data_IF_032161451862
#
_entry.id   IF_032161451862
#
_cell.length_a   1.000
_cell.length_b   1.000
_cell.length_c   1.000
_cell.angle_alpha   90.00
_cell.angle_beta   90.00
_cell.angle_gamma   90.00
#
_symmetry.space_group_name_H-M   'P 1'
#
loop_
_entity.id
_entity.type
_entity.pdbx_description
1 polymer ?
#
# COMPACT_ATOMS: atom_id res chain seq x y z
N UNK A 1 13.41 -8.60 -5.91
CA UNK A 1 12.98 -9.90 -7.03
C UNK A 1 13.81 -10.29 -7.43
N UNK A 2 15.40 -9.72 -8.42
CA UNK A 2 15.66 -10.29 -9.22
C UNK A 2 16.67 -11.31 -8.57
N UNK A 3 17.08 -10.79 -7.50
CA UNK A 3 18.38 -11.50 -6.39
C UNK A 3 17.89 -13.03 -5.73
N UNK A 4 16.07 -12.66 -5.15
CA UNK A 4 15.67 -13.45 -4.82
C UNK A 4 15.38 -14.90 -5.68
N UNK A 5 14.67 -14.06 -7.00
CA UNK A 5 14.31 -15.18 -8.08
C UNK A 5 16.22 -16.10 -8.68
N UNK A 6 17.41 -15.73 -8.39
CA UNK A 6 18.10 -15.91 -8.46
C UNK A 6 19.20 -16.58 -7.49
N UNK A 7 17.82 -16.62 -6.70
CA UNK A 7 18.51 -17.57 -5.00
C UNK A 7 19.22 -16.46 -4.37
N UNK A 8 19.22 -15.20 -4.73
CA UNK A 8 20.56 -14.37 -3.36
C UNK A 8 19.55 -13.85 -2.14
N UNK A 9 19.40 -14.59 -0.91
CA UNK A 9 19.40 -14.15 0.13
C UNK A 9 19.34 -12.60 0.28
N UNK A 10 18.48 -11.44 0.63
CA UNK A 10 18.23 -10.50 1.10
C UNK A 10 18.04 -10.29 2.38
N UNK A 11 18.69 -9.30 3.27
CA UNK A 11 18.92 -9.59 4.59
C UNK A 11 18.88 -7.78 5.23
N UNK A 12 18.08 -7.56 5.80
CA UNK A 12 17.94 -6.09 6.38
C UNK A 12 18.84 -6.05 7.15
N UNK A 13 19.31 -4.37 7.13
CA UNK A 13 20.57 -3.84 8.20
C UNK A 13 20.24 -2.98 8.66
N UNK A 14 20.52 -3.55 10.05
CA UNK A 14 19.30 -1.85 10.71
C UNK A 14 20.68 -0.78 11.39
N UNK A 15 21.67 -0.96 11.19
CA UNK A 15 22.80 -0.34 11.38
C UNK A 15 23.13 0.96 10.13
N UNK A 16 22.25 0.57 8.87
CA UNK A 16 22.26 0.85 7.68
C UNK A 16 21.79 2.65 7.71
N UNK A 17 22.12 3.65 7.41
CA UNK A 17 21.50 5.38 8.00
C UNK A 17 21.25 5.76 6.49
N UNK A 18 20.11 5.77 6.31
CA UNK A 18 20.20 6.36 5.11
C UNK A 18 19.33 7.90 5.35
N UNK A 19 19.69 9.26 4.82
CA UNK A 19 19.19 10.13 4.43
C UNK A 19 18.33 10.47 3.69
N UNK A 20 16.88 10.86 3.50
CA UNK A 20 15.56 10.99 2.05
C UNK A 20 15.37 12.43 2.32
N UNK A 21 15.68 13.14 1.05
CA UNK A 21 14.77 14.42 1.14
C UNK A 21 13.33 14.23 1.10
N UNK A 22 12.22 14.68 1.65
CA UNK A 22 10.81 14.43 1.18
C UNK A 22 10.63 15.31 0.70
N UNK A 23 9.74 15.13 -0.60
CA UNK A 23 9.35 16.09 -1.51
C UNK A 23 8.88 17.52 -0.32
N UNK A 24 8.67 18.86 -0.42
CA UNK A 24 8.23 19.88 0.14
C UNK A 24 6.86 20.14 -0.05
N UNK A 25 6.57 20.02 -1.68
CA UNK A 25 5.57 20.44 -1.95
C UNK A 25 4.19 19.49 -2.23
N UNK A 26 2.85 19.36 -2.04
CA UNK A 26 2.08 18.67 -2.38
C UNK A 26 1.76 17.70 -4.07
N UNK A 27 2.29 18.80 -5.04
CA UNK A 27 2.66 18.56 -6.37
C UNK A 27 3.65 17.55 -6.49
N UNK A 28 5.07 17.42 -5.93
CA UNK A 28 6.05 16.58 -6.31
C UNK A 28 5.37 15.31 -5.66
N UNK A 29 5.36 15.59 -4.39
CA UNK A 29 4.41 14.55 -3.47
C UNK A 29 3.74 13.66 -4.23
N UNK A 30 2.73 14.16 -4.82
CA UNK A 30 1.82 13.51 -5.92
C UNK A 30 2.53 12.86 -6.88
N UNK A 31 3.37 13.59 -8.13
CA UNK A 31 3.98 12.89 -9.03
C UNK A 31 5.05 11.68 -8.25
N UNK A 32 5.81 11.58 -7.11
CA UNK A 32 6.50 10.92 -6.62
C UNK A 32 5.53 9.44 -6.14
N UNK A 33 4.70 9.50 -5.47
CA UNK A 33 3.91 8.52 -5.26
C UNK A 33 3.07 7.75 -6.34
N UNK A 34 2.67 8.53 -7.43
CA UNK A 34 2.36 7.95 -8.58
C UNK A 34 3.37 7.01 -9.90
N UNK A 35 4.66 7.68 -9.32
CA UNK A 35 5.52 6.54 -9.79
C UNK A 35 5.46 5.38 -8.93
N UNK A 36 6.12 5.34 -7.62
CA UNK A 36 5.81 4.24 -6.71
C UNK A 36 4.97 3.51 -6.84
N UNK A 37 3.67 3.85 -6.64
CA UNK A 37 2.31 2.96 -7.10
C UNK A 37 2.52 2.27 -8.29
N UNK A 38 2.53 2.82 -9.32
CA UNK A 38 2.77 2.81 -10.98
C UNK A 38 4.20 1.44 -10.98
N UNK A 39 4.99 1.99 -10.77
CA UNK A 39 6.22 0.93 -10.32
C UNK A 39 6.06 -0.54 -9.62
N UNK A 40 5.17 -0.50 -8.12
CA UNK A 40 5.26 -1.55 -7.98
C UNK A 40 3.93 -2.39 -8.61
N UNK A 41 3.11 -1.66 -9.29
CA UNK A 41 2.51 -2.52 -9.86
C UNK A 41 2.95 -3.45 -11.44
N UNK A 42 4.11 -2.69 -12.11
CA UNK A 42 4.64 -3.43 -13.11
C UNK A 42 5.41 -4.44 -12.08
N UNK A 43 6.65 -4.13 -11.15
CA UNK A 43 7.35 -5.16 -10.97
C UNK A 43 5.90 -6.02 -9.95
N UNK A 44 5.12 -6.08 -9.98
CA UNK A 44 4.06 -7.22 -9.36
C UNK A 44 3.49 -8.18 -10.74
N UNK A 45 3.24 -7.74 -11.69
CA UNK A 45 2.62 -7.91 -13.29
C UNK A 45 4.07 -8.78 -14.31
N UNK A 46 5.32 -8.21 -13.59
CA UNK A 46 6.32 -8.88 -13.85
C UNK A 46 7.04 -10.10 -13.55
N UNK A 47 6.83 -9.62 -12.40
CA UNK A 47 7.91 -10.83 -11.28
C UNK A 47 6.65 -12.09 -10.50
N UNK A 48 5.69 -11.69 -10.04
CA UNK A 48 4.70 -12.86 -9.42
C UNK A 48 4.28 -13.73 -9.95
N UNK A 49 3.88 -13.94 -11.72
CA UNK A 49 4.19 -15.41 -11.82
C UNK A 49 5.03 -16.25 -11.83
N UNK A 50 6.35 -15.51 -11.74
CA UNK A 50 7.55 -16.10 -12.38
C UNK A 50 7.95 -16.94 -10.62
N UNK A 51 7.38 -15.97 -9.78
CA UNK A 51 8.10 -16.11 -8.39
C UNK A 51 7.36 -17.20 -7.90
N UNK A 52 6.03 -17.17 -8.44
CA UNK A 52 4.85 -18.68 -7.96
C UNK A 52 5.46 -19.60 -9.02
N UNK A 53 5.68 -19.98 -10.25
CA UNK A 53 6.68 -20.46 -11.49
C UNK A 53 7.47 -21.30 -10.46
N UNK A 54 7.98 -20.94 -10.02
CA UNK A 54 10.03 -21.18 -9.49
C UNK A 54 9.66 -21.59 -8.17
N UNK A 55 8.59 -21.28 -7.36
CA UNK A 55 7.95 -22.12 -6.02
C UNK A 55 7.68 -23.15 -6.16
N UNK A 56 6.83 -23.36 -6.93
CA UNK A 56 6.52 -24.76 -7.31
C UNK A 56 7.69 -25.53 -7.86
N UNK A 57 8.34 -25.03 -8.85
CA UNK A 57 9.71 -25.52 -9.35
C UNK A 57 10.20 -26.54 -8.95
N UNK A 58 10.90 -25.74 -7.54
CA UNK A 58 11.84 -25.74 -6.81
C UNK A 58 11.13 -26.10 -5.34
N UNK A 59 9.71 -26.24 -4.55
CA UNK A 59 9.72 -26.50 -3.87
C UNK A 59 9.90 -26.03 -2.63
N UNK A 60 10.12 -24.73 -2.52
CA UNK A 60 10.75 -23.45 -1.95
C UNK A 60 10.09 -22.50 -1.27
N UNK A 61 9.38 -22.26 -0.57
CA UNK A 61 8.74 -21.54 0.56
C UNK A 61 9.13 -20.07 0.16
N UNK A 62 10.30 -19.39 -0.02
CA UNK A 62 10.56 -18.55 -0.22
C UNK A 62 10.47 -17.72 -0.86
N UNK A 63 10.14 -18.07 -2.07
CA UNK A 63 9.67 -17.65 -3.00
C UNK A 63 7.99 -17.69 -2.88
N UNK A 64 7.20 -18.14 -2.42
CA UNK A 64 6.02 -17.75 -2.14
C UNK A 64 5.89 -16.83 -1.19
N UNK A 65 6.71 -16.37 -0.31
CA UNK A 65 7.24 -15.52 0.54
C UNK A 65 6.69 -14.22 0.07
N UNK A 66 8.17 -13.92 -1.16
CA UNK A 66 8.19 -12.76 -2.10
C UNK A 66 7.35 -12.34 -3.43
N UNK A 67 6.32 -13.39 -3.20
CA UNK A 67 5.43 -13.29 -4.11
C UNK A 67 4.40 -12.80 -3.09
N UNK A 68 3.71 -12.96 -2.14
CA UNK A 68 2.79 -12.57 -1.22
C UNK A 68 3.21 -11.05 -0.72
N UNK A 69 4.86 -10.73 -0.70
CA UNK A 69 4.83 -9.48 -0.68
C UNK A 69 4.54 -8.57 -1.45
N UNK A 70 4.56 -9.19 -2.82
CA UNK A 70 4.07 -8.68 -4.46
C UNK A 70 2.66 -8.14 -4.32
N UNK A 71 1.75 -9.23 -3.24
CA UNK A 71 0.07 -8.78 -3.56
C UNK A 71 -0.45 -7.93 -2.21
N UNK A 72 0.26 -7.56 -1.61
CA UNK A 72 -0.16 -6.52 -0.17
C UNK A 72 -0.27 -5.52 -1.17
N UNK A 73 -1.55 -4.80 -1.12
CA UNK A 73 -1.89 -3.79 -2.12
C UNK A 73 -0.97 -2.56 -0.98
N UNK A 74 -1.54 -1.46 -1.64
CA UNK A 74 -0.86 -0.06 -0.70
C UNK A 74 -1.87 0.13 0.53
N UNK A 75 -1.20 0.07 1.67
CA UNK A 75 -2.13 0.20 2.55
C UNK A 75 -3.03 0.71 2.33
N UNK A 76 -3.42 2.45 1.83
CA UNK A 76 -4.54 3.54 1.52
C UNK A 76 -5.88 2.44 0.71
N UNK A 77 -5.21 1.69 -0.07
CA UNK A 77 -5.79 1.35 -1.03
C UNK A 77 -6.98 -0.11 -0.07
N UNK A 78 -6.20 -0.61 0.93
CA UNK A 78 -6.73 -1.97 1.57
C UNK A 78 -7.67 -0.74 2.55
N UNK A 79 -7.61 -0.41 3.10
CA UNK A 79 -8.48 0.65 3.83
C UNK A 79 -9.67 0.61 3.36
N UNK A 80 -9.76 1.52 1.89
CA UNK A 80 -10.74 1.88 0.98
C UNK A 80 -11.26 0.73 0.76
N UNK A 81 -10.99 -0.12 0.00
CA UNK A 81 -11.49 -1.58 0.20
C UNK A 81 -12.70 -2.53 1.59
N UNK A 82 -11.89 -2.41 2.24
CA UNK A 82 -12.61 -2.50 3.25
C UNK A 82 -13.61 -1.75 3.81
N UNK A 83 -13.51 -0.44 3.48
CA UNK A 83 -14.79 0.70 4.01
C UNK A 83 -15.59 0.53 2.86
N UNK A 84 -15.38 0.21 1.71
CA UNK A 84 -16.64 -0.27 0.13
C UNK A 84 -17.23 -1.27 0.65
N UNK A 85 -16.27 -2.20 0.90
CA UNK A 85 -17.11 -3.41 1.18
C UNK A 85 -17.84 -3.49 2.54
N UNK A 86 -17.80 -2.69 3.63
CA UNK A 86 -18.12 -2.85 4.84
C UNK A 86 -19.77 -1.79 4.94
N UNK A 87 -19.31 -0.97 3.66
CA UNK A 87 -20.82 0.29 3.68
C UNK A 87 -21.88 -0.70 2.39
N UNK A 88 -21.37 -1.26 1.42
CA UNK A 88 -21.92 -2.79 0.64
C UNK A 88 -22.79 -3.32 1.65
N UNK A 89 -22.17 -4.51 2.61
CA UNK A 89 -22.37 -5.20 3.59
C UNK A 89 -23.76 -4.18 4.43
N UNK A 90 -23.34 -3.06 4.72
CA UNK A 90 -24.80 -1.96 5.56
C UNK A 90 -25.53 -2.02 4.70
N UNK A 91 -25.35 -1.80 3.28
CA UNK A 91 -26.76 -1.17 2.44
C UNK A 91 -27.82 -2.02 1.65
N UNK A 92 -26.90 -3.83 1.45
CA UNK A 92 -27.50 -4.56 1.28
C UNK A 92 -27.67 -5.93 2.24
N UNK A 93 -27.12 -6.09 3.28
CA UNK A 93 -27.14 -7.29 3.76
C UNK A 93 -27.05 -6.81 5.42
N UNK A 94 -27.81 -5.79 6.00
CA UNK A 94 -27.85 -5.26 7.11
C UNK A 94 -29.31 -5.90 7.62
N UNK A 95 -28.84 -6.75 8.41
CA UNK A 95 -30.29 -7.93 9.78
C UNK A 95 -29.95 -6.80 10.97
N UNK A 96 -28.95 -5.97 11.44
CA UNK A 96 -28.95 -5.38 12.47
C UNK A 96 -27.67 -6.34 12.88
N UNK A 97 -27.21 -6.15 14.59
CA UNK A 97 -26.06 -6.56 15.34
C UNK A 97 -25.92 -8.03 15.02
N UNK A 98 -26.04 -8.43 13.90
CA UNK A 98 -25.77 -9.98 13.31
C UNK A 98 -23.94 -10.39 13.59
N UNK A 99 -23.45 -11.47 13.81
CA UNK A 99 -22.01 -11.66 13.61
C UNK A 99 -21.29 -11.52 12.65
N UNK A 100 -21.72 -10.81 11.63
CA UNK A 100 -21.32 -10.68 10.25
C UNK A 100 -21.04 -8.93 10.48
N UNK A 101 -21.71 -8.56 11.36
CA UNK A 101 -21.66 -7.19 11.41
C UNK A 101 -20.43 -6.70 12.94
N UNK A 102 -20.27 -7.72 13.49
CA UNK A 102 -19.20 -7.46 14.23
C UNK A 102 -18.13 -8.21 14.23
N UNK A 103 -18.11 -8.81 12.42
CA UNK A 103 -16.64 -9.21 12.50
C UNK A 103 -16.32 -7.95 11.32
N UNK A 104 -17.11 -7.46 10.06
CA UNK A 104 -16.79 -6.35 9.96
C UNK A 104 -16.23 -4.96 10.71
N UNK A 105 -17.00 -4.53 11.55
CA UNK A 105 -16.88 -3.65 13.11
C UNK A 105 -15.21 -4.21 13.55
N UNK A 106 -14.97 -5.45 13.88
CA UNK A 106 -13.85 -5.88 14.39
C UNK A 106 -12.23 -5.39 13.73
N UNK A 107 -12.61 -5.50 11.96
CA UNK A 107 -11.91 -5.57 11.02
C UNK A 107 -11.22 -3.57 10.77
N UNK A 108 -12.22 -2.84 10.93
CA UNK A 108 -12.54 -1.85 10.67
C UNK A 108 -11.84 -0.89 12.31
N UNK A 109 -12.02 -1.39 13.50
CA UNK A 109 -11.40 -1.27 14.16
C UNK A 109 -10.22 -1.66 14.79
N UNK A 110 -9.97 -2.62 14.17
CA UNK A 110 -8.28 -3.40 13.79
C UNK A 110 -7.32 -2.06 13.04
N UNK A 111 -7.88 -1.86 11.95
CA UNK A 111 -7.41 -0.67 10.94
C UNK A 111 -7.40 0.67 11.84
N UNK A 112 -7.70 0.71 12.49
CA UNK A 112 -8.01 2.22 13.02
C UNK A 112 -6.82 1.84 14.37
N UNK A 113 -6.72 1.04 15.58
CA UNK A 113 -5.39 0.46 16.43
C UNK A 113 -4.75 0.77 15.55
N UNK A 114 -4.22 -0.58 14.33
CA UNK A 114 -2.68 -0.12 13.44
C UNK A 114 -2.35 1.34 13.38
N UNK A 115 -3.28 2.04 12.98
CA UNK A 115 -2.89 3.16 12.57
C UNK A 115 -2.90 4.28 13.78
N UNK A 116 -3.19 4.28 14.79
CA UNK A 116 -2.97 4.59 16.33
C UNK A 116 -1.47 4.37 16.67
N UNK A 117 -1.33 2.54 16.37
CA UNK A 117 0.17 2.47 17.16
C UNK A 117 0.89 2.89 16.65
N UNK A 118 1.36 3.01 14.69
CA UNK A 118 2.44 3.63 14.41
C UNK A 118 2.20 4.95 14.60
N UNK A 119 1.58 6.09 14.92
CA UNK A 119 1.78 7.21 15.20
C UNK A 119 2.40 7.43 16.78
N UNK A 120 1.57 6.67 17.47
CA UNK A 120 2.37 6.21 18.90
C UNK A 120 3.65 5.94 18.60
N UNK A 121 4.40 5.27 18.35
CA UNK A 121 5.62 4.96 18.06
C UNK A 121 6.32 5.51 17.41
N UNK A 122 5.87 6.47 16.28
CA UNK A 122 6.66 7.39 15.49
C UNK A 122 6.80 8.61 16.40
N UNK A 123 6.50 9.16 17.57
CA UNK A 123 6.54 9.64 18.45
C UNK A 123 5.80 11.38 17.95
N UNK A 124 4.77 11.13 17.45
CA UNK A 124 4.61 12.24 16.43
C UNK A 124 3.42 13.54 17.67
N UNK A 125 3.71 14.61 17.18
CA UNK A 125 3.08 15.59 18.13
C UNK A 125 1.25 15.63 17.50
N UNK A 126 0.72 16.69 18.36
CA UNK A 126 -0.82 16.53 18.40
C UNK A 126 -1.60 16.79 17.00
N UNK A 127 -0.45 17.65 16.17
CA UNK A 127 -1.22 18.26 15.21
C UNK A 127 -1.08 16.71 13.98
N UNK A 128 -0.45 15.87 13.83
CA UNK A 128 -0.59 14.39 13.65
C UNK A 128 -1.90 14.03 13.27
N UNK A 129 -2.02 13.85 14.78
CA UNK A 129 -3.70 13.36 15.64
C UNK A 129 -4.61 14.13 14.48
N UNK A 130 -4.78 15.35 14.68
CA UNK A 130 -5.64 16.26 14.23
C UNK A 130 -5.80 15.81 12.29
N UNK A 131 -4.52 15.93 11.81
CA UNK A 131 -4.68 15.81 10.53
C UNK A 131 -5.32 14.31 10.40
N UNK A 132 -5.75 13.49 10.62
CA UNK A 132 -6.13 12.18 10.63
C UNK A 132 -7.67 12.64 10.22
N UNK A 133 -8.53 13.94 10.45
CA UNK A 133 -9.39 14.08 10.14
C UNK A 133 -9.66 14.26 9.00
N UNK A 134 -8.73 14.50 7.85
CA UNK A 134 -8.66 14.88 6.67
C UNK A 134 -8.37 13.41 5.83
N UNK A 135 -8.31 12.25 6.80
CA UNK A 135 -8.23 11.03 5.90
C UNK A 135 -8.90 10.76 5.25
N UNK A 136 -10.51 10.68 5.13
CA UNK A 136 -11.22 10.78 4.15
C UNK A 136 -10.42 11.23 2.99
N UNK A 137 -10.80 12.51 2.85
CA UNK A 137 -9.91 13.49 1.85
C UNK A 137 -8.78 12.75 1.02
N UNK A 138 -8.02 12.79 1.96
CA UNK A 138 -6.78 12.01 1.56
C UNK A 138 -7.22 10.41 0.70
N UNK A 139 -8.31 9.90 1.26
CA UNK A 139 -8.57 8.30 0.64
C UNK A 139 -8.81 8.77 -0.63
N UNK A 140 -10.05 9.32 -0.54
CA UNK A 140 -10.78 10.10 -1.96
C UNK A 140 -9.75 10.38 -3.03
N UNK A 141 -8.13 11.47 -2.54
CA UNK A 141 -7.37 11.93 -3.45
C UNK A 141 -6.84 10.25 -3.91
N UNK A 142 -6.32 9.41 -3.22
CA UNK A 142 -5.50 8.42 -3.27
C UNK A 142 -6.26 7.97 -4.48
N UNK A 143 -7.49 7.33 -4.35
CA UNK A 143 -8.35 6.79 -5.66
C UNK A 143 -8.14 7.28 -6.73
N UNK A 144 -8.48 9.19 -6.80
CA UNK A 144 -8.23 9.32 -8.13
C UNK A 144 -6.70 9.65 -8.45
N UNK A 145 -5.89 9.30 -7.98
CA UNK A 145 -4.46 9.59 -8.44
C UNK A 145 -4.24 8.34 -8.80
N UNK A 146 -4.88 6.89 -7.92
CA UNK A 146 -4.47 5.53 -8.39
C UNK A 146 -5.31 5.22 -10.20
N UNK A 147 -6.31 5.91 -10.35
CA UNK A 147 -7.43 5.85 -11.48
C UNK A 147 -6.64 6.61 -12.66
N UNK A 148 -6.19 7.78 -12.08
CA UNK A 148 -5.34 8.67 -13.27
C UNK A 148 -4.03 7.98 -13.88
N UNK A 149 -3.38 7.30 -12.84
CA UNK A 149 -2.06 6.73 -13.15
C UNK A 149 -1.94 5.50 -13.77
N UNK A 150 -3.49 5.04 -13.36
CA UNK A 150 -4.08 3.37 -14.19
C UNK A 150 -4.41 4.05 -15.68
N UNK A 151 -4.96 5.18 -16.05
CA UNK A 151 -5.37 5.87 -17.05
C UNK A 151 -3.92 6.17 -18.02
N UNK A 152 -3.59 6.76 -17.22
CA UNK A 152 -2.11 7.09 -17.90
C UNK A 152 -0.64 6.18 -18.21
N UNK A 153 -0.95 4.89 -18.21
CA UNK A 153 0.18 3.93 -18.29
C UNK A 153 0.33 3.58 -19.61
N UNK A 154 -0.13 4.25 -20.39
CA UNK A 154 0.43 4.11 -21.96
C UNK A 154 1.24 5.20 -22.66
N UNK A 155 1.15 6.14 -22.07
CA UNK A 155 1.82 7.25 -22.86
C UNK A 155 3.07 7.79 -21.73
N UNK A 156 4.04 7.17 -21.23
CA UNK A 156 5.14 7.75 -20.42
C UNK A 156 5.84 8.19 -21.01
N UNK A 157 6.50 9.67 -21.00
CA UNK A 157 8.23 9.99 -21.45
C UNK A 157 8.25 9.93 -19.88
N UNK A 158 10.10 9.21 -19.13
CA UNK A 158 10.24 9.67 -18.12
C UNK A 158 10.17 11.21 -17.44
N UNK A 159 9.65 11.19 -17.07
CA UNK A 159 9.71 12.89 -15.91
C UNK A 159 11.17 12.94 -15.41
N UNK A 160 11.77 13.54 -15.45
CA UNK A 160 12.66 13.93 -14.30
C UNK A 160 12.39 14.34 -13.29
N UNK A 161 12.24 14.15 -12.21
CA UNK A 161 12.45 14.97 -10.86
C UNK A 161 13.49 15.73 -10.75
N UNK A 162 12.96 16.96 -10.47
CA UNK A 162 13.94 18.38 -10.10
C UNK A 162 14.73 17.81 -8.99
N UNK A 163 15.75 18.17 -9.14
CA UNK A 163 16.22 17.80 -7.71
C UNK A 163 17.12 19.34 -7.71
N UNK A 164 17.39 19.82 -6.25
CA UNK A 164 17.70 21.15 -6.07
C UNK A 164 18.80 20.44 -5.27
#
# INVERSE_FOLDING_TARGET
>A
MQSSINGVRVVFAPEARIYAEIPDTFNESKIQRGRWDVGKFEVRNRYLPKLIREGIRKRDLSYFDAALELLIPPFSLFVIMVLICFSLFLILNFQGLTLNFYVWASIVTGLGIYIMSGLMLAHTGLKVYINLLYAPYFLLWRVWVILQEAWNRNHRVWVKTERK
#
